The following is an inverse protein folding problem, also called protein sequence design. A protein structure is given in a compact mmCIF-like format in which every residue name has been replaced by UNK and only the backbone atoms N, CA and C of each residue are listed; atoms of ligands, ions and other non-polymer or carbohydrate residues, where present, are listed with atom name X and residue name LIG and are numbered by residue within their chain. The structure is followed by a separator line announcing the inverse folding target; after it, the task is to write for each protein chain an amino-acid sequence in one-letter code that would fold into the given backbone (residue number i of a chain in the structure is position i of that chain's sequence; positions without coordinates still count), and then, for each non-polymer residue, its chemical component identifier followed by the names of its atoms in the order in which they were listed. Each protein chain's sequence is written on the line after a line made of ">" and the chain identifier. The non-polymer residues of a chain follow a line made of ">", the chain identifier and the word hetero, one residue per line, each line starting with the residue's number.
data_IF_522747170777
#
_entry.id   IF_522747170777
#
_cell.length_a   1.000
_cell.length_b   1.000
_cell.length_c   1.000
_cell.angle_alpha   90.00
_cell.angle_beta   90.00
_cell.angle_gamma   90.00
#
_symmetry.space_group_name_H-M   'P 1'
#
loop_
_entity.id
_entity.type
_entity.pdbx_description
1 polymer ?
#
# COMPACT_ATOMS: atom_id res chain seq x y z
N UNK A 1 -28.48 -2.46 38.08
CA UNK A 1 -29.33 -1.09 37.87
C UNK A 1 -29.55 -0.84 36.78
N UNK A 2 -31.15 -0.13 36.25
CA UNK A 2 -31.94 -0.69 34.94
C UNK A 2 -31.29 0.98 34.73
N UNK A 3 -32.02 1.16 33.55
CA UNK A 3 -32.97 2.24 33.06
C UNK A 3 -31.65 3.06 32.03
N UNK A 4 -31.42 4.09 31.01
CA UNK A 4 -32.64 4.02 29.75
C UNK A 4 -32.25 4.51 28.40
N UNK A 5 -32.83 3.44 27.73
CA UNK A 5 -32.98 3.24 25.85
C UNK A 5 -33.98 4.95 26.27
N UNK A 6 -33.16 5.94 25.64
CA UNK A 6 -34.11 6.96 25.18
C UNK A 6 -34.10 7.09 23.48
N UNK A 7 -35.37 6.57 23.02
CA UNK A 7 -35.98 7.13 21.71
C UNK A 7 -35.91 8.17 21.32
N UNK A 8 -35.70 8.93 20.90
CA UNK A 8 -35.94 10.27 19.94
C UNK A 8 -35.72 10.22 18.64
N UNK A 9 -37.34 10.12 18.04
CA UNK A 9 -38.33 11.24 17.57
C UNK A 9 -37.82 10.99 16.03
N UNK A 10 -38.70 10.46 14.86
CA UNK A 10 -38.66 10.73 13.84
C UNK A 10 -39.43 12.36 13.46
N UNK A 11 -38.56 12.41 12.57
CA UNK A 11 -39.00 13.73 12.19
C UNK A 11 -39.47 14.09 10.83
N UNK A 12 -40.52 13.01 9.86
CA UNK A 12 -40.59 13.54 8.48
C UNK A 12 -41.14 14.89 7.83
N UNK A 13 -40.18 15.46 7.11
CA UNK A 13 -40.05 16.55 6.18
C UNK A 13 -40.87 16.14 5.20
N UNK A 14 -42.03 16.43 4.57
CA UNK A 14 -42.54 16.08 3.34
C UNK A 14 -43.02 17.31 3.06
N UNK A 15 -42.07 18.14 1.98
CA UNK A 15 -42.44 19.18 1.03
C UNK A 15 -41.91 19.46 0.21
N UNK A 16 -41.92 19.36 -1.48
CA UNK A 16 -43.37 19.94 -2.42
C UNK A 16 -43.31 19.93 -3.59
N UNK A 17 -43.86 19.21 -4.01
CA UNK A 17 -43.90 18.53 -5.49
C UNK A 17 -44.75 19.72 -6.24
N UNK A 18 -43.32 20.85 -7.16
CA UNK A 18 -44.34 21.80 -8.22
C UNK A 18 -44.08 21.55 -9.68
N UNK A 19 -45.10 20.77 -10.16
CA UNK A 19 -44.71 20.66 -11.94
C UNK A 19 -45.26 22.20 -12.25
N UNK A 20 -44.45 22.80 -12.93
CA UNK A 20 -44.78 24.00 -13.81
C UNK A 20 -44.90 23.85 -15.29
N UNK A 21 -45.32 22.83 -15.99
CA UNK A 21 -45.19 22.83 -17.53
C UNK A 21 -45.93 24.14 -18.00
N UNK A 22 -44.84 24.53 -19.32
CA UNK A 22 -45.04 25.93 -20.01
C UNK A 22 -44.50 25.30 -21.38
N UNK A 23 -45.68 25.09 -22.09
CA UNK A 23 -45.56 24.20 -23.64
C UNK A 23 -45.23 25.93 -24.61
N UNK A 24 -44.37 26.14 -25.87
CA UNK A 24 -43.99 26.93 -26.85
C UNK A 24 -44.10 25.90 -27.77
N UNK A 25 -44.59 25.65 -28.98
CA UNK A 25 -44.55 25.58 -30.25
C UNK A 25 -43.49 26.25 -31.08
N UNK A 26 -42.22 25.42 -31.69
CA UNK A 26 -41.96 25.55 -32.71
C UNK A 26 -40.81 25.04 -33.45
N UNK A 27 -40.56 24.75 -34.43
CA UNK A 27 -39.40 24.32 -35.26
C UNK A 27 -39.25 22.53 -35.61
N UNK A 28 -39.62 22.12 -36.94
CA UNK A 28 -38.96 21.21 -37.32
C UNK A 28 -37.58 20.80 -37.81
N UNK A 29 -37.18 19.76 -37.54
CA UNK A 29 -36.16 18.79 -38.28
C UNK A 29 -36.08 17.88 -37.17
N UNK A 30 -36.23 16.65 -38.68
CA UNK A 30 -36.34 15.56 -38.61
C UNK A 30 -34.74 15.17 -38.49
N UNK A 31 -33.85 14.83 -37.38
CA UNK A 31 -32.64 14.53 -37.22
C UNK A 31 -32.69 13.39 -36.10
N UNK A 32 -33.09 12.45 -37.26
CA UNK A 32 -32.13 11.20 -35.87
C UNK A 32 -30.91 11.14 -35.24
N UNK A 33 -30.91 11.87 -34.30
CA UNK A 33 -29.06 11.53 -33.56
C UNK A 33 -29.88 10.84 -32.97
N UNK A 34 -28.95 9.33 -32.94
CA UNK A 34 -29.00 7.96 -32.31
C UNK A 34 -28.24 8.69 -31.15
N UNK A 35 -28.64 8.29 -30.05
CA UNK A 35 -27.97 8.52 -28.40
C UNK A 35 -26.10 8.34 -28.59
N UNK A 36 -25.17 9.30 -28.88
CA UNK A 36 -24.25 8.99 -28.58
C UNK A 36 -24.08 8.12 -27.62
N UNK A 37 -23.28 6.77 -27.34
CA UNK A 37 -22.81 5.99 -25.96
C UNK A 37 -22.18 6.76 -25.42
N UNK A 38 -22.61 7.56 -23.98
CA UNK A 38 -21.64 7.96 -23.27
C UNK A 38 -20.54 6.86 -22.87
N UNK A 39 -19.09 7.52 -23.34
CA UNK A 39 -18.08 6.56 -22.85
C UNK A 39 -18.49 6.33 -21.38
N UNK A 40 -18.59 5.01 -20.95
CA UNK A 40 -18.27 4.82 -19.33
C UNK A 40 -17.04 5.40 -19.05
N UNK A 41 -17.27 6.12 -18.17
CA UNK A 41 -16.09 6.70 -16.91
C UNK A 41 -14.96 5.54 -16.89
N UNK A 42 -13.90 5.75 -17.06
CA UNK A 42 -12.33 5.20 -16.90
C UNK A 42 -12.38 5.02 -15.89
N UNK A 43 -11.99 3.97 -15.04
CA UNK A 43 -11.23 4.16 -13.68
C UNK A 43 -10.18 4.46 -13.91
N UNK A 44 -9.75 5.36 -12.61
CA UNK A 44 -8.47 5.87 -12.72
C UNK A 44 -7.55 4.95 -12.59
N UNK A 45 -6.14 5.11 -13.34
CA UNK A 45 -5.23 4.19 -13.42
C UNK A 45 -4.44 4.33 -11.93
N UNK A 46 -3.01 3.53 -11.47
CA UNK A 46 -2.98 3.22 -10.44
C UNK A 46 -2.00 4.78 -10.08
N UNK A 47 -1.67 5.50 -10.97
CA UNK A 47 -0.65 6.79 -10.48
C UNK A 47 -1.18 7.73 -10.60
N UNK A 48 -2.53 7.75 -11.22
CA UNK A 48 -3.99 8.67 -11.04
C UNK A 48 -4.42 8.86 -9.31
N UNK A 49 -4.21 7.28 -9.12
CA UNK A 49 -4.28 7.22 -7.36
C UNK A 49 -3.69 7.87 -6.22
N UNK A 50 -2.27 7.23 -6.57
CA UNK A 50 -1.69 7.80 -5.81
C UNK A 50 -1.25 9.06 -5.86
N UNK A 51 -1.11 9.84 -7.20
CA UNK A 51 -1.34 11.31 -6.81
C UNK A 51 -2.15 12.21 -6.13
N UNK A 52 -3.66 11.64 -6.50
CA UNK A 52 -4.53 11.64 -5.63
C UNK A 52 -4.39 11.75 -3.92
N UNK A 53 -3.80 10.54 -3.39
CA UNK A 53 -3.69 10.73 -1.94
C UNK A 53 -2.17 11.45 -2.10
N UNK A 54 -1.41 12.06 -2.76
CA UNK A 54 -0.08 12.62 -2.84
C UNK A 54 -0.68 13.85 -2.52
N UNK A 55 -1.26 14.58 -3.34
CA UNK A 55 -2.05 15.66 -3.48
C UNK A 55 -2.66 16.07 -1.49
N UNK A 56 -3.36 14.77 -1.43
CA UNK A 56 -4.82 15.26 -0.33
C UNK A 56 -3.61 15.37 0.89
N UNK A 57 -2.69 14.07 0.90
CA UNK A 57 -2.02 13.50 2.72
C UNK A 57 0.05 13.98 2.31
N UNK A 58 0.06 14.64 1.52
CA UNK A 58 1.37 15.39 1.22
C UNK A 58 1.70 17.06 0.93
N UNK A 59 0.17 16.98 0.35
CA UNK A 59 0.41 18.47 -0.10
C UNK A 59 1.58 19.08 -0.83
N UNK A 60 2.04 18.18 -1.87
CA UNK A 60 2.90 18.29 -2.85
C UNK A 60 2.49 17.82 -4.13
N UNK A 61 2.94 18.74 -5.23
CA UNK A 61 2.49 18.03 -6.29
C UNK A 61 3.10 16.54 -7.13
N UNK A 62 2.55 15.93 -7.66
CA UNK A 62 3.02 14.68 -8.33
C UNK A 62 3.31 14.67 -9.83
N UNK A 63 3.70 13.79 -10.22
CA UNK A 63 4.14 13.89 -11.97
C UNK A 63 4.04 12.86 -12.14
N UNK A 64 3.43 11.44 -11.56
CA UNK A 64 3.72 10.14 -12.37
C UNK A 64 4.57 9.13 -12.27
N UNK A 65 4.68 8.90 -13.07
CA UNK A 65 6.23 8.06 -12.67
C UNK A 65 6.95 8.68 -13.14
N UNK A 66 8.84 8.51 -12.31
CA UNK A 66 9.69 9.31 -11.99
C UNK A 66 10.15 9.00 -13.38
N UNK A 67 10.08 8.17 -14.82
CA UNK A 67 10.60 8.55 -16.30
C UNK A 67 10.15 9.78 -16.69
N UNK A 68 8.64 10.37 -16.20
CA UNK A 68 7.92 11.04 -16.88
C UNK A 68 8.95 12.47 -16.63
N UNK A 69 9.53 12.61 -15.23
CA UNK A 69 9.60 13.95 -14.91
C UNK A 69 10.92 14.83 -15.57
N UNK A 70 11.05 15.97 -15.39
CA UNK A 70 11.37 16.83 -16.43
C UNK A 70 12.40 17.71 -15.60
N UNK A 71 14.02 17.59 -15.91
CA UNK A 71 14.76 18.24 -15.06
C UNK A 71 14.61 19.45 -15.10
N UNK A 72 14.85 20.43 -13.88
CA UNK A 72 14.69 21.99 -13.82
C UNK A 72 13.50 22.32 -14.14
N UNK A 73 12.36 21.25 -14.04
CA UNK A 73 10.97 21.81 -13.99
C UNK A 73 9.81 21.14 -12.85
N UNK A 74 10.28 19.64 -13.04
CA UNK A 74 9.91 19.09 -11.54
C UNK A 74 10.70 18.61 -9.91
N UNK A 75 11.29 20.25 -9.86
CA UNK A 75 12.18 20.14 -8.31
C UNK A 75 10.90 20.39 -7.75
N UNK A 76 11.35 19.57 -6.42
CA UNK A 76 10.05 19.39 -5.73
C UNK A 76 9.13 18.78 -5.37
N UNK A 77 8.73 17.96 -6.39
CA UNK A 77 7.40 17.19 -6.94
C UNK A 77 7.62 15.91 -6.52
N UNK A 78 6.92 15.24 -6.12
CA UNK A 78 6.96 13.60 -5.82
C UNK A 78 7.02 12.95 -6.83
N UNK A 79 7.40 11.87 -7.13
CA UNK A 79 6.92 10.95 -8.33
C UNK A 79 6.86 9.16 -7.95
N UNK A 80 6.63 8.04 -8.73
CA UNK A 80 6.62 7.03 -8.18
C UNK A 80 7.56 5.83 -9.26
N UNK A 81 8.26 5.20 -8.95
CA UNK A 81 8.71 3.66 -9.35
C UNK A 81 8.02 2.17 -8.93
N UNK A 82 7.70 2.10 -10.04
CA UNK A 82 6.89 0.31 -9.80
C UNK A 82 8.38 -0.40 -9.27
N UNK A 83 8.20 -0.97 -8.41
CA UNK A 83 9.22 -1.72 -8.18
C UNK A 83 8.74 -3.62 -7.64
N UNK A 84 7.62 -3.77 -8.07
CA UNK A 84 7.21 -5.09 -7.82
C UNK A 84 5.67 -5.28 -8.15
N UNK A 85 5.22 -6.37 -8.34
CA UNK A 85 3.68 -7.03 -8.53
C UNK A 85 3.27 -8.22 -7.67
N UNK A 86 2.06 -8.82 -7.32
CA UNK A 86 1.91 -9.80 -6.49
C UNK A 86 0.65 -10.45 -6.70
N UNK A 87 0.12 -11.07 -7.58
CA UNK A 87 -1.17 -11.17 -7.73
C UNK A 87 -2.06 -9.44 -8.07
N UNK A 88 -3.00 -9.28 -7.77
CA UNK A 88 -3.65 -7.87 -8.03
C UNK A 88 -3.21 -6.38 -7.36
N UNK A 89 -2.06 -6.82 -6.64
CA UNK A 89 -1.12 -5.79 -5.78
C UNK A 89 0.28 -5.62 -6.44
N UNK A 90 0.23 -4.13 -6.62
CA UNK A 90 1.50 -3.38 -7.40
C UNK A 90 2.26 -2.78 -5.46
N UNK A 91 3.55 -2.63 -5.99
CA UNK A 91 4.31 -2.01 -5.07
C UNK A 91 4.63 -0.62 -5.57
N UNK A 92 5.16 0.32 -5.63
CA UNK A 92 5.41 1.70 -5.74
C UNK A 92 6.82 1.98 -4.82
N UNK A 93 7.82 2.41 -4.96
CA UNK A 93 8.94 3.49 -4.17
C UNK A 93 8.16 5.05 -4.49
N UNK A 94 8.05 5.36 -3.68
CA UNK A 94 7.70 7.24 -3.78
C UNK A 94 8.45 7.85 -3.05
N UNK A 95 9.01 9.18 -3.82
CA UNK A 95 10.04 10.06 -3.12
C UNK A 95 9.65 11.37 -3.86
N UNK A 96 10.76 12.14 -3.95
CA UNK A 96 11.34 13.36 -4.47
C UNK A 96 11.55 13.14 -5.72
N UNK A 97 11.27 13.65 -6.64
CA UNK A 97 11.87 13.68 -8.13
C UNK A 97 13.79 14.32 -7.82
N UNK A 98 14.15 12.97 -8.83
CA UNK A 98 15.59 13.28 -8.63
C UNK A 98 16.00 12.87 -7.35
N UNK A 99 15.76 12.29 -6.27
CA UNK A 99 16.43 12.32 -5.21
C UNK A 99 15.96 10.66 -4.73
N UNK A 100 16.35 10.39 -3.57
CA UNK A 100 16.05 9.20 -3.15
C UNK A 100 14.75 9.13 -2.64
N UNK A 101 14.55 7.87 -2.40
CA UNK A 101 12.70 7.28 -2.72
C UNK A 101 12.77 7.76 -0.71
N UNK A 102 11.71 7.90 -0.40
CA UNK A 102 11.36 8.05 1.71
C UNK A 102 9.90 7.15 1.28
N UNK A 103 9.59 6.82 0.90
CA UNK A 103 8.25 5.89 0.84
C UNK A 103 8.32 4.80 0.00
N UNK A 104 7.63 3.43 0.93
CA UNK A 104 6.60 2.41 -0.26
C UNK A 104 4.99 2.85 -0.22
N UNK A 105 4.84 2.61 -1.16
CA UNK A 105 3.37 2.77 -1.57
C UNK A 105 2.84 1.27 -2.01
N UNK A 106 1.97 0.62 -1.48
CA UNK A 106 1.40 -0.57 -1.38
C UNK A 106 0.00 -0.27 -2.18
N UNK A 107 -0.66 -0.54 -3.63
CA UNK A 107 -2.13 -0.78 -4.18
C UNK A 107 -2.72 -1.81 -4.73
N UNK A 108 -3.49 -1.96 -4.61
CA UNK A 108 -4.55 -3.45 -4.75
C UNK A 108 -5.06 -2.91 -5.61
N UNK A 109 -5.47 -3.83 -6.64
CA UNK A 109 -6.86 -3.40 -7.73
C UNK A 109 -8.23 -4.24 -7.58
N UNK A 110 -9.11 -3.35 -7.16
CA UNK A 110 -10.24 -4.60 -6.67
C UNK A 110 -11.32 -4.49 -8.08
N UNK A 111 -12.98 -4.77 -8.09
CA UNK A 111 -13.37 -4.68 -8.86
C UNK A 111 -13.84 -3.21 -8.89
N UNK A 112 -14.16 -2.48 -8.11
CA UNK A 112 -14.29 -0.86 -7.86
C UNK A 112 -13.16 0.18 -8.70
N UNK A 113 -11.55 -0.41 -8.61
CA UNK A 113 -10.74 0.34 -9.53
C UNK A 113 -9.62 -0.14 -8.30
N UNK A 114 -8.51 0.92 -8.27
CA UNK A 114 -7.01 0.54 -7.70
C UNK A 114 -7.23 0.81 -6.47
N UNK A 115 -6.70 0.90 -5.03
CA UNK A 115 -6.94 1.52 -3.99
C UNK A 115 -5.74 1.38 -3.38
N UNK A 116 -4.86 2.41 -2.27
CA UNK A 116 -4.41 2.39 -1.63
C UNK A 116 -4.20 0.94 -0.24
N UNK A 117 -3.33 0.53 -0.03
CA UNK A 117 -2.87 -0.51 1.03
C UNK A 117 -2.72 0.01 2.08
N UNK A 118 -1.41 0.86 1.56
CA UNK A 118 -0.29 1.71 2.60
C UNK A 118 0.30 2.68 1.71
N UNK A 119 0.86 3.32 3.10
CA UNK A 119 2.28 4.17 2.67
C UNK A 119 2.97 4.37 3.32
N UNK A 120 4.29 3.54 3.72
CA UNK A 120 5.01 3.71 4.53
C UNK A 120 6.21 4.33 4.49
N UNK A 121 6.45 5.17 5.16
CA UNK A 121 7.85 6.07 5.11
C UNK A 121 9.28 4.78 5.45
N UNK A 122 9.89 5.01 4.42
CA UNK A 122 11.12 4.83 4.42
C UNK A 122 12.31 5.22 4.55
N UNK A 123 13.00 5.20 5.92
CA UNK A 123 14.54 5.98 6.39
C UNK A 123 15.18 5.44 5.21
N UNK A 124 15.79 6.18 4.20
CA UNK A 124 16.71 5.87 3.42
C UNK A 124 18.12 5.95 3.76
N UNK A 125 18.31 6.39 4.95
CA UNK A 125 19.51 6.30 5.66
C UNK A 125 19.40 4.65 6.51
N UNK A 126 18.45 4.25 6.90
CA UNK A 126 17.96 3.12 7.78
C UNK A 126 18.43 1.77 6.49
N UNK A 127 19.73 1.18 6.67
CA UNK A 127 20.04 -0.54 5.89
C UNK A 127 18.61 -0.97 5.59
N UNK A 128 18.46 -1.05 3.66
CA UNK A 128 17.52 -1.47 3.39
C UNK A 128 17.04 -2.76 3.90
N UNK A 129 15.57 -3.37 4.14
CA UNK A 129 15.89 -4.79 4.78
C UNK A 129 14.81 -4.70 3.00
N UNK A 130 15.81 -6.06 2.61
CA UNK A 130 15.66 -6.65 1.22
C UNK A 130 14.21 -7.00 1.29
N UNK A 131 13.79 -7.12 0.33
CA UNK A 131 12.67 -7.54 -0.24
C UNK A 131 11.55 -6.57 0.16
N UNK A 132 10.34 -6.44 -0.51
CA UNK A 132 9.22 -5.52 -0.42
C UNK A 132 8.03 -6.35 0.98
N UNK A 133 7.63 -5.54 1.48
CA UNK A 133 6.75 -5.42 3.02
C UNK A 133 5.55 -6.13 2.41
N UNK A 134 5.35 -6.89 2.06
CA UNK A 134 3.96 -6.95 1.24
C UNK A 134 2.68 -7.14 3.01
N UNK A 135 1.64 -6.65 3.21
CA UNK A 135 0.70 -7.11 3.80
C UNK A 135 0.85 -8.94 4.13
N UNK A 136 0.89 -9.27 5.57
CA UNK A 136 1.33 -10.29 5.80
C UNK A 136 -0.20 -10.90 6.87
N UNK A 137 -0.29 -12.36 6.55
CA UNK A 137 -1.57 -12.88 6.39
C UNK A 137 -1.45 -14.27 7.54
N UNK A 138 -2.64 -14.53 8.55
CA UNK A 138 -2.18 -16.02 9.16
C UNK A 138 -1.90 -16.70 8.41
N UNK A 139 -1.18 -18.33 8.40
CA UNK A 139 -1.13 -19.45 7.44
C UNK A 139 0.27 -18.71 6.41
N UNK A 140 0.72 -17.18 6.15
CA UNK A 140 1.47 -17.55 5.61
C UNK A 140 3.31 -17.64 5.97
N UNK A 141 3.78 -18.37 4.61
CA UNK A 141 5.11 -18.51 5.38
C UNK A 141 6.47 -17.46 5.37
N UNK A 142 6.95 -16.79 5.89
CA UNK A 142 7.84 -15.75 6.57
C UNK A 142 9.46 -16.34 6.92
N UNK A 143 10.06 -15.06 5.68
CA UNK A 143 11.77 -15.56 6.60
C UNK A 143 12.20 -14.08 7.17
N UNK A 144 12.89 -14.50 8.20
CA UNK A 144 13.43 -13.23 9.23
C UNK A 144 14.27 -12.68 8.47
N UNK A 145 14.36 -11.34 7.79
CA UNK A 145 15.95 -10.64 7.37
C UNK A 145 16.13 -9.45 7.66
N UNK A 146 17.05 -8.87 7.22
CA UNK A 146 17.96 -7.18 7.20
C UNK A 146 18.23 -7.15 8.49
N UNK A 147 19.02 -8.10 9.55
CA UNK A 147 19.60 -8.25 10.68
C UNK A 147 20.68 -7.34 10.53
N UNK A 148 21.18 -8.34 9.84
CA UNK A 148 23.01 -8.20 9.53
C UNK A 148 23.35 -9.29 9.91
N UNK A 149 24.40 -9.43 10.20
CA UNK A 149 25.87 -10.55 10.52
C UNK A 149 25.74 -10.94 11.95
N UNK A 150 25.83 -10.08 12.97
CA UNK A 150 25.73 -10.33 13.96
C UNK A 150 24.29 -10.34 15.05
N UNK A 151 23.27 -10.07 14.26
CA UNK A 151 22.41 -9.64 15.03
C UNK A 151 21.23 -10.60 14.69
N UNK A 152 20.08 -10.78 15.43
CA UNK A 152 18.91 -11.99 15.68
C UNK A 152 17.45 -11.16 15.88
N UNK A 153 16.58 -11.41 15.47
CA UNK A 153 14.95 -11.18 15.75
C UNK A 153 14.92 -11.85 17.18
N UNK A 154 14.17 -10.96 17.76
CA UNK A 154 14.13 -11.28 19.31
C UNK A 154 12.49 -11.70 19.14
N UNK A 155 12.29 -13.00 19.69
CA UNK A 155 10.64 -13.67 20.15
C UNK A 155 10.68 -13.77 20.97
N UNK A 156 9.17 -13.21 21.30
CA UNK A 156 8.98 -12.33 22.59
C UNK A 156 7.48 -13.42 22.99
N UNK A 157 6.85 -13.67 24.29
CA UNK A 157 6.01 -13.87 24.99
C UNK A 157 5.03 -13.46 24.49
N UNK A 158 4.78 -11.74 24.22
CA UNK A 158 4.00 -10.98 24.23
C UNK A 158 4.16 -9.70 22.98
N UNK A 159 3.29 -9.31 22.37
CA UNK A 159 3.85 -8.44 20.91
C UNK A 159 3.76 -6.89 21.78
N UNK A 160 4.89 -6.62 22.33
CA UNK A 160 5.54 -5.51 22.93
C UNK A 160 6.71 -5.91 23.02
N UNK A 161 7.72 -4.48 23.04
CA UNK A 161 9.26 -4.45 23.28
C UNK A 161 9.70 -4.92 24.73
N UNK A 162 8.15 -4.74 25.87
CA UNK A 162 8.78 -5.20 26.99
C UNK A 162 8.27 -6.36 27.46
N UNK A 163 7.88 -7.52 26.53
CA UNK A 163 7.68 -8.55 26.09
C UNK A 163 8.84 -9.63 27.29
N UNK A 164 8.89 -10.46 27.51
CA UNK A 164 10.02 -11.08 27.82
C UNK A 164 10.52 -12.37 26.27
N UNK A 165 11.38 -12.18 26.36
CA UNK A 165 12.68 -12.54 24.98
C UNK A 165 12.33 -14.49 25.51
N UNK A 166 11.65 -15.40 24.37
CA UNK A 166 12.06 -16.59 24.58
C UNK A 166 13.44 -17.20 23.90
N UNK A 167 13.27 -16.63 22.78
CA UNK A 167 14.64 -16.78 22.04
C UNK A 167 14.95 -15.76 21.01
N UNK A 168 16.15 -16.50 20.19
CA UNK A 168 16.77 -14.90 19.25
C UNK A 168 17.11 -15.74 17.83
N UNK A 169 16.13 -15.42 16.67
CA UNK A 169 16.48 -15.92 15.53
C UNK A 169 17.35 -15.49 14.52
N UNK A 170 18.52 -16.29 14.08
CA UNK A 170 19.13 -15.22 12.52
C UNK A 170 18.53 -14.89 11.54
N UNK A 171 19.28 -14.20 10.79
CA UNK A 171 18.72 -13.75 9.15
C UNK A 171 18.27 -15.22 8.69
N UNK A 172 17.57 -15.20 7.90
CA UNK A 172 17.49 -16.49 7.08
C UNK A 172 16.61 -17.52 7.89
N UNK A 173 16.44 -17.58 8.97
CA UNK A 173 14.86 -18.24 9.75
C UNK A 173 13.84 -18.36 9.13
N UNK A 174 12.85 -19.22 8.67
CA UNK A 174 11.66 -19.56 8.33
C UNK A 174 11.26 -19.67 9.44
N UNK A 175 9.74 -19.06 8.91
CA UNK A 175 7.88 -19.51 10.07
C UNK A 175 7.03 -19.45 9.43
N UNK A 176 6.19 -19.82 10.31
CA UNK A 176 4.42 -19.47 9.60
C UNK A 176 3.58 -18.40 10.68
N UNK A 177 3.16 -17.14 9.96
CA UNK A 177 2.09 -17.03 10.89
C UNK A 177 1.20 -17.42 11.86
N UNK A 178 1.16 -17.39 12.65
CA UNK A 178 -0.16 -18.15 13.88
C UNK A 178 -0.71 -17.02 14.07
N UNK A 179 -0.78 -16.45 14.36
CA UNK A 179 -1.47 -15.13 15.18
C UNK A 179 -0.95 -13.24 14.66
N UNK A 180 -1.75 -12.60 14.53
CA UNK A 180 -1.94 -11.12 14.72
C UNK A 180 -2.77 -10.66 12.91
N UNK A 181 -2.32 -9.18 12.58
CA UNK A 181 -1.66 -8.24 13.10
C UNK A 181 -2.02 -7.78 14.89
N UNK A 182 -0.85 -7.32 15.60
CA UNK A 182 -1.38 -6.74 16.62
C UNK A 182 -0.42 -4.76 16.94
N UNK A 183 -0.56 -4.32 16.71
CA UNK A 183 0.46 -2.82 16.81
C UNK A 183 0.33 -2.63 18.40
N UNK A 184 1.72 -2.53 18.40
CA UNK A 184 2.15 -2.05 19.84
C UNK A 184 3.35 -1.18 19.58
N UNK A 185 3.55 -0.26 20.08
CA UNK A 185 4.54 0.76 20.24
C UNK A 185 4.86 1.64 18.68
N UNK A 186 6.09 0.89 18.03
CA UNK A 186 6.35 1.24 16.73
C UNK A 186 6.22 0.27 16.04
N UNK A 187 5.66 -0.91 16.26
CA UNK A 187 5.78 -2.25 15.87
C UNK A 187 4.45 -2.50 15.22
N UNK A 188 4.35 -3.47 13.93
CA UNK A 188 3.26 -4.24 13.86
C UNK A 188 4.05 -6.01 14.59
N UNK A 189 3.09 -5.99 15.39
CA UNK A 189 3.45 -7.78 15.79
C UNK A 189 2.55 -8.85 14.85
N UNK A 190 3.77 -9.91 15.16
CA UNK A 190 2.99 -10.60 14.53
C UNK A 190 3.79 -12.50 15.18
N UNK A 191 2.54 -13.15 15.78
CA UNK A 191 3.01 -14.61 16.24
C UNK A 191 3.50 -15.65 15.23
N UNK A 192 4.72 -15.90 15.43
CA UNK A 192 5.30 -17.11 14.31
C UNK A 192 5.70 -18.46 15.02
N UNK A 193 5.44 -19.16 14.53
CA UNK A 193 5.95 -20.69 14.73
C UNK A 193 6.57 -21.01 13.51
N UNK A 194 7.73 -21.56 14.36
CA UNK A 194 8.82 -22.49 13.37
C UNK A 194 9.69 -23.67 14.12
N UNK A 195 11.19 -24.23 13.73
CA UNK A 195 11.85 -24.83 14.35
C UNK A 195 12.23 -24.45 15.54
N UNK A 196 11.83 -25.01 16.48
CA UNK A 196 12.48 -24.45 17.97
C UNK A 196 11.93 -23.00 18.79
N UNK A 197 10.86 -22.68 18.18
CA UNK A 197 10.44 -21.11 18.64
C UNK A 197 8.83 -21.32 17.97
N UNK A 198 8.16 -20.68 19.04
CA UNK A 198 6.63 -19.94 19.29
C UNK A 198 6.51 -18.87 20.21
N UNK A 199 6.24 -17.62 19.08
CA UNK A 199 6.32 -15.82 19.79
C UNK A 199 6.09 -15.29 18.61
N UNK A 200 5.73 -13.51 19.64
CA UNK A 200 5.66 -12.82 18.73
C UNK A 200 6.97 -12.11 18.55
N UNK A 201 7.22 -11.52 17.24
CA UNK A 201 8.42 -11.20 16.24
C UNK A 201 7.78 -9.83 15.55
N UNK A 202 8.59 -9.00 15.71
CA UNK A 202 8.13 -7.51 14.87
C UNK A 202 8.46 -7.78 13.23
N UNK A 203 6.97 -7.33 12.50
CA UNK A 203 6.58 -7.63 11.17
C UNK A 203 8.05 -6.77 10.31
N UNK A 204 8.70 -6.00 10.92
CA UNK A 204 9.60 -5.31 9.93
C UNK A 204 10.83 -5.85 9.47
N UNK A 205 10.73 -6.94 10.08
CA UNK A 205 12.00 -8.27 9.64
C UNK A 205 11.42 -9.40 8.92
N UNK A 206 10.43 -9.19 8.61
CA UNK A 206 9.32 -10.57 8.48
C UNK A 206 8.92 -10.29 7.25
N UNK A 207 9.02 -10.63 5.95
CA UNK A 207 9.46 -10.85 4.24
C UNK A 207 9.13 -12.49 4.01
N UNK A 208 7.77 -12.15 3.27
CA UNK A 208 7.65 -13.44 2.31
C UNK A 208 8.77 -13.90 1.00
N UNK A 209 8.67 -14.96 1.26
CA UNK A 209 10.34 -15.87 0.26
C UNK A 209 10.26 -15.36 -1.10
N UNK A 210 8.94 -15.07 -1.79
CA UNK A 210 9.05 -14.62 -2.63
C UNK A 210 9.19 -12.92 -3.03
N UNK A 211 9.06 -12.52 -2.20
CA UNK A 211 9.60 -10.93 -1.99
C UNK A 211 11.05 -10.61 -2.05
N UNK A 212 11.62 -11.41 -1.70
CA UNK A 212 13.31 -11.86 -1.22
C UNK A 212 13.43 -11.69 -3.01
N UNK A 213 13.19 -13.10 -2.99
CA UNK A 213 13.89 -13.65 -4.92
C UNK A 213 13.35 -12.66 -5.62
N UNK A 214 12.57 -12.00 -5.54
CA UNK A 214 12.47 -10.72 -6.62
C UNK A 214 13.52 -9.45 -6.13
N UNK A 215 14.04 -9.23 -4.82
CA UNK A 215 14.66 -8.36 -4.86
C UNK A 215 16.10 -9.11 -5.05
N UNK A 216 16.70 -10.31 -5.00
CA UNK A 216 17.52 -10.70 -5.39
C UNK A 216 17.80 -10.37 -6.98
N UNK A 217 17.04 -10.92 -7.29
CA UNK A 217 16.85 -11.19 -9.23
C UNK A 217 16.98 -9.78 -9.82
N UNK A 218 16.68 -8.56 -8.86
CA UNK A 218 17.07 -7.24 -9.72
C UNK A 218 18.81 -6.67 -9.16
N UNK A 219 18.93 -7.02 -7.93
CA UNK A 219 20.24 -7.13 -7.43
C UNK A 219 21.79 -7.41 -8.07
N UNK A 220 21.10 -8.44 -9.03
CA UNK A 220 21.95 -9.10 -9.66
C UNK A 220 22.32 -8.06 -11.39
N UNK A 221 23.84 -7.22 -11.36
CA UNK A 221 23.85 -6.36 -12.05
C UNK A 221 24.08 -7.73 -13.39
N UNK A 222 23.44 -7.37 -14.56
CA UNK A 222 23.09 -7.88 -16.25
C UNK A 222 24.93 -7.92 -16.58
N UNK A 223 25.47 -8.81 -15.91
CA UNK A 223 26.95 -8.93 -16.31
C UNK A 223 26.86 -9.50 -17.71
N UNK A 224 27.65 -8.69 -18.25
CA UNK A 224 28.35 -8.96 -19.80
C UNK A 224 27.53 -8.93 -21.21
N UNK A 225 27.41 -7.85 -21.96
CA UNK A 225 27.69 -7.65 -23.17
C UNK A 225 28.98 -6.91 -23.59
N UNK A 226 29.97 -6.74 -22.84
CA UNK A 226 31.22 -6.12 -23.37
C UNK A 226 31.69 -7.08 -24.21
N UNK A 227 32.03 -6.99 -25.31
CA UNK A 227 32.24 -7.24 -26.75
C UNK A 227 33.65 -6.55 -27.18
N UNK A 228 34.68 -7.00 -27.63
CA UNK A 228 36.07 -6.37 -28.14
C UNK A 228 36.29 -5.42 -28.88
#
# INVERSE_FOLDING_TARGET
>A
MKTRVRLSSILIITMLASAAAMAACSGGGGGSSTPKATATPKLPGPEEVIGEWVRTNRNVDFVGLCDSAQIGVDVGKLCVLEIGRRGTRRAYSLGPTFSEFTALVLIEQKPEGWSIISVTNRDPSAGAVPGIAWPLQVGDSVIVIGLGETDCLRIREQPTQQGKQLTCVPDGTTGIIQEGPTDAETFTWWRIAGEGFNGWAAGAWLRLPDAIAAALATATPSAATATP
#
